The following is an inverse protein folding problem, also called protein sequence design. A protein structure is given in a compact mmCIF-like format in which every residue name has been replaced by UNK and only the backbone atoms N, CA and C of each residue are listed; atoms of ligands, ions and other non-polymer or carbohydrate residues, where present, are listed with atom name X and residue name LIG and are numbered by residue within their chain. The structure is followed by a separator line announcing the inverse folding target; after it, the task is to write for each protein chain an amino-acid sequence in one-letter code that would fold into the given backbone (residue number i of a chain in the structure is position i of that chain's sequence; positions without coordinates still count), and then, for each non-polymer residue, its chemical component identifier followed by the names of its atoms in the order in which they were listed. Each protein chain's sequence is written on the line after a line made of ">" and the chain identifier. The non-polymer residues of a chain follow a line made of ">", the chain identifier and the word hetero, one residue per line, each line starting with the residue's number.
data_IF_765918574163
#
_entry.id   IF_765918574163
#
_cell.length_a   1.000
_cell.length_b   1.000
_cell.length_c   1.000
_cell.angle_alpha   90.00
_cell.angle_beta   90.00
_cell.angle_gamma   90.00
#
_symmetry.space_group_name_H-M   'P 1'
#
loop_
_entity.id
_entity.type
_entity.pdbx_description
1 polymer ?
#
# COMPACT_ATOMS: atom_id res chain seq x y z
N UNK A 1 1.62 4.69 -24.70
CA UNK A 1 1.08 4.27 -23.56
C UNK A 1 -0.20 4.40 -23.47
N UNK A 2 -0.56 5.31 -23.78
CA UNK A 2 -2.47 6.10 -23.57
C UNK A 2 -2.98 5.33 -24.84
N UNK A 3 -2.85 4.75 -26.12
CA UNK A 3 -3.53 3.93 -27.16
C UNK A 3 -3.48 2.63 -26.51
N UNK A 4 -2.28 1.66 -25.80
CA UNK A 4 -2.20 0.40 -25.16
C UNK A 4 -3.33 0.36 -23.98
N UNK A 5 -3.18 1.22 -22.96
CA UNK A 5 -4.18 1.57 -21.88
C UNK A 5 -5.63 1.40 -22.20
N UNK A 6 -6.29 1.98 -23.42
CA UNK A 6 -7.65 2.23 -23.79
C UNK A 6 -7.60 0.74 -24.91
N UNK A 7 -6.82 0.02 -24.98
CA UNK A 7 -6.97 -1.62 -25.53
C UNK A 7 -7.32 -2.24 -24.44
N UNK A 8 -7.13 -1.64 -22.98
CA UNK A 8 -6.97 -2.88 -21.99
C UNK A 8 -8.83 -2.97 -20.81
N UNK A 9 -9.11 -4.05 -20.87
CA UNK A 9 -10.68 -4.35 -20.49
C UNK A 9 -10.83 -3.22 -19.21
N UNK A 10 -11.77 -2.76 -19.39
CA UNK A 10 -12.07 -2.16 -18.18
C UNK A 10 -10.95 -0.41 -17.81
N UNK A 11 -10.50 -0.34 -18.84
CA UNK A 11 -10.11 1.13 -18.89
C UNK A 11 -10.78 2.54 -18.94
N UNK A 12 -11.24 2.99 -17.65
CA UNK A 12 -11.78 4.10 -17.77
C UNK A 12 -10.87 5.63 -18.18
N UNK A 13 -11.21 6.08 -19.12
CA UNK A 13 -11.19 7.93 -19.42
C UNK A 13 -12.07 9.32 -18.98
N UNK A 14 -11.82 10.25 -18.75
CA UNK A 14 -12.78 11.16 -18.85
C UNK A 14 -11.87 12.67 -18.63
N UNK A 15 -12.51 13.65 -18.54
CA UNK A 15 -12.05 14.63 -18.39
C UNK A 15 -12.74 15.50 -17.34
N UNK A 16 -11.62 15.98 -16.39
CA UNK A 16 -12.07 16.60 -15.14
C UNK A 16 -12.22 18.34 -14.94
N UNK A 17 -13.03 18.89 -15.21
CA UNK A 17 -13.23 20.01 -15.56
C UNK A 17 -13.49 20.49 -14.44
N UNK A 18 -13.32 22.14 -14.27
CA UNK A 18 -12.80 23.29 -13.28
C UNK A 18 -14.20 23.01 -12.47
N UNK A 19 -14.10 22.69 -11.57
CA UNK A 19 -14.91 22.63 -9.76
C UNK A 19 -15.62 20.93 -9.98
N UNK A 20 -14.95 20.14 -10.73
CA UNK A 20 -15.39 18.68 -10.34
C UNK A 20 -14.70 18.33 -9.52
N UNK A 21 -14.43 17.32 -8.97
CA UNK A 21 -14.02 16.37 -8.15
C UNK A 21 -14.32 14.57 -8.78
N UNK A 22 -12.44 14.21 -8.82
CA UNK A 22 -12.28 12.82 -8.85
C UNK A 22 -12.09 12.31 -7.63
N UNK A 23 -12.93 11.42 -7.40
CA UNK A 23 -12.56 10.01 -6.44
C UNK A 23 -11.43 8.66 -7.14
N UNK A 24 -10.46 8.27 -6.93
CA UNK A 24 -9.75 7.37 -7.32
C UNK A 24 -9.38 6.54 -6.08
N UNK A 25 -10.19 5.03 -5.96
CA UNK A 25 -10.33 3.97 -5.06
C UNK A 25 -8.99 3.26 -5.15
N UNK A 26 -8.52 2.79 -4.05
CA UNK A 26 -7.39 2.27 -3.66
C UNK A 26 -6.71 1.28 -4.30
N UNK A 27 -5.88 1.56 -4.98
CA UNK A 27 -5.15 -0.34 -5.80
C UNK A 27 -5.40 0.15 -7.35
N UNK A 28 -6.47 1.37 -7.78
CA UNK A 28 -6.49 1.69 -9.21
C UNK A 28 -5.34 2.83 -9.21
N UNK A 29 -4.47 1.92 -11.21
CA UNK A 29 -3.45 2.84 -11.70
C UNK A 29 -4.40 3.85 -12.25
N UNK A 30 -3.67 4.67 -12.19
CA UNK A 30 -4.62 6.25 -13.43
C UNK A 30 -3.06 7.25 -13.56
N UNK A 31 -3.81 7.61 -14.69
CA UNK A 31 -2.47 8.72 -15.47
C UNK A 31 -3.44 9.79 -15.54
N UNK A 32 -2.69 10.88 -15.49
CA UNK A 32 -3.42 12.49 -15.19
C UNK A 32 -2.82 13.19 -16.76
N UNK A 33 -3.33 14.03 -17.31
CA UNK A 33 -2.89 14.69 -18.05
C UNK A 33 -3.41 15.98 -18.01
N UNK A 34 -2.67 17.53 -18.26
CA UNK A 34 -3.36 18.94 -18.39
C UNK A 34 -3.18 18.76 -19.69
N UNK A 35 -4.77 19.34 -20.22
CA UNK A 35 -4.86 19.56 -21.55
C UNK A 35 -4.26 21.34 -21.88
N UNK A 36 -4.43 21.93 -20.96
CA UNK A 36 -4.01 23.30 -20.14
C UNK A 36 -3.55 23.33 -19.42
N UNK A 37 -3.40 25.42 -19.17
CA UNK A 37 -2.51 25.44 -17.46
C UNK A 37 -4.23 25.45 -16.47
N UNK A 38 -3.59 24.31 -15.32
CA UNK A 38 -4.70 23.65 -14.81
C UNK A 38 -3.88 24.32 -13.49
N UNK A 39 -4.67 24.47 -12.12
CA UNK A 39 -4.25 24.09 -10.46
C UNK A 39 -5.28 23.23 -10.01
N UNK A 40 -4.92 22.13 -9.40
CA UNK A 40 -6.22 21.02 -9.13
C UNK A 40 -5.19 20.77 -7.32
N UNK A 41 -6.24 20.39 -6.05
CA UNK A 41 -6.18 19.84 -5.18
C UNK A 41 -6.31 18.78 -4.94
N UNK A 42 -4.99 17.62 -4.33
CA UNK A 42 -5.12 16.37 -4.15
C UNK A 42 -4.62 15.95 -2.82
N UNK A 43 -5.73 15.22 -2.19
CA UNK A 43 -5.35 14.46 -1.24
C UNK A 43 -5.59 12.81 -0.91
N UNK A 44 -4.77 12.40 -0.32
CA UNK A 44 -4.75 11.05 -0.14
C UNK A 44 -5.47 10.74 1.25
N UNK A 45 -6.63 9.63 1.68
CA UNK A 45 -7.00 9.77 2.68
C UNK A 45 -7.39 8.09 3.24
N UNK A 46 -7.55 7.93 4.43
CA UNK A 46 -7.96 6.52 5.16
C UNK A 46 -9.20 6.54 5.44
N UNK A 47 -9.98 6.32 5.09
CA UNK A 47 -11.41 5.88 5.31
C UNK A 47 -11.46 4.83 6.45
N UNK A 48 -12.31 4.98 7.84
CA UNK A 48 -12.68 4.52 8.65
C UNK A 48 -12.40 2.69 8.01
N UNK A 49 -13.00 2.03 6.95
CA UNK A 49 -12.84 0.96 6.75
C UNK A 49 -11.72 -0.05 6.27
N UNK A 50 -11.00 1.25 6.09
CA UNK A 50 -9.57 0.78 5.36
C UNK A 50 -8.62 0.92 6.84
N UNK A 51 -8.98 1.33 8.11
CA UNK A 51 -7.83 1.74 9.02
C UNK A 51 -6.90 0.46 9.45
N UNK A 52 -7.82 -0.47 9.31
CA UNK A 52 -7.57 -1.61 9.74
C UNK A 52 -5.72 -2.00 9.00
N UNK A 53 -6.25 -1.86 7.54
CA UNK A 53 -5.13 -2.72 6.66
C UNK A 53 -4.03 -1.42 6.67
N UNK A 54 -4.38 -0.02 7.07
CA UNK A 54 -3.22 0.96 7.50
C UNK A 54 -2.35 0.54 8.72
N UNK A 55 -3.15 0.19 9.78
CA UNK A 55 -2.73 -0.65 11.24
C UNK A 55 -1.86 -1.72 10.82
N UNK A 56 -2.55 -2.05 9.78
CA UNK A 56 -1.32 -4.00 9.51
C UNK A 56 0.13 -3.50 8.71
N UNK A 57 -0.11 -2.37 7.90
CA UNK A 57 1.04 -1.88 7.04
C UNK A 57 1.87 -1.74 7.58
N UNK A 58 1.85 -0.47 9.18
CA UNK A 58 2.67 0.25 9.54
C UNK A 58 2.87 -0.78 10.71
N UNK A 59 2.44 -1.72 11.12
CA UNK A 59 2.98 -3.10 12.08
C UNK A 59 3.78 -3.99 11.19
N UNK A 60 3.29 -4.60 10.59
CA UNK A 60 4.01 -4.97 9.30
C UNK A 60 5.17 -5.20 8.79
N UNK A 61 5.42 -4.33 8.01
CA UNK A 61 6.06 -3.67 6.93
C UNK A 61 6.69 -2.73 7.56
N UNK A 62 7.48 -2.65 8.67
CA UNK A 62 7.86 -1.19 8.80
C UNK A 62 9.36 -0.29 8.03
N UNK A 63 9.59 -1.33 7.19
CA UNK A 63 10.97 -1.25 6.14
C UNK A 63 10.35 -0.76 5.03
N UNK A 64 8.80 -0.81 4.57
CA UNK A 64 8.64 0.25 3.45
C UNK A 64 7.40 1.72 4.09
N UNK A 65 7.87 1.46 5.62
CA UNK A 65 7.45 2.77 5.69
C UNK A 65 8.34 4.04 5.99
N UNK A 66 8.42 5.15 4.92
CA UNK A 66 9.14 6.02 4.99
C UNK A 66 8.69 7.49 5.63
N UNK A 67 8.93 8.78 5.57
CA UNK A 67 8.90 10.49 5.66
C UNK A 67 8.58 10.18 6.77
N UNK A 68 8.76 9.66 7.83
CA UNK A 68 8.63 10.23 9.24
C UNK A 68 10.10 10.82 9.62
N UNK A 69 9.92 11.75 10.46
CA UNK A 69 11.10 12.28 11.07
C UNK A 69 11.94 11.46 11.49
N UNK A 70 13.57 11.88 11.90
CA UNK A 70 14.36 10.79 12.31
C UNK A 70 14.39 10.43 14.07
N UNK A 71 13.71 11.03 14.61
CA UNK A 71 13.64 10.27 16.02
C UNK A 71 12.30 9.80 16.25
N UNK A 72 11.49 9.82 15.05
CA UNK A 72 9.78 8.36 15.38
C UNK A 72 10.86 6.69 15.40
N UNK A 73 10.70 6.15 15.54
CA UNK A 73 11.35 4.85 15.67
C UNK A 73 10.61 4.06 15.27
N UNK A 74 9.03 4.13 15.79
CA UNK A 74 8.01 3.31 15.67
C UNK A 74 7.24 4.06 15.08
N UNK A 75 6.91 4.04 13.70
CA UNK A 75 5.60 4.76 13.87
C UNK A 75 4.48 4.53 13.77
N UNK A 76 4.44 3.01 13.82
CA UNK A 76 2.53 2.52 14.16
C UNK A 76 2.55 2.42 15.93
N UNK A 77 3.52 3.21 16.63
CA UNK A 77 2.83 3.07 18.15
C UNK A 77 2.30 4.63 18.01
N UNK A 78 3.20 5.48 17.64
CA UNK A 78 3.28 6.98 17.45
C UNK A 78 1.96 6.64 16.88
N UNK A 79 1.27 6.27 15.77
CA UNK A 79 0.09 6.72 15.10
C UNK A 79 -1.22 5.90 15.93
N UNK A 80 -1.21 4.77 16.18
CA UNK A 80 -1.82 4.66 17.49
C UNK A 80 -2.03 5.00 18.22
N UNK A 81 -1.07 5.65 19.17
CA UNK A 81 -1.17 6.43 20.27
C UNK A 81 -1.87 8.04 20.22
N UNK A 82 -1.42 8.69 19.22
CA UNK A 82 -2.17 9.82 18.38
C UNK A 82 -4.02 9.58 17.78
N UNK A 83 -4.38 8.40 17.26
CA UNK A 83 -5.06 7.65 17.02
C UNK A 83 -6.13 7.36 18.62
N UNK A 84 -5.72 6.90 19.15
CA UNK A 84 -6.62 6.99 20.92
C UNK A 84 -6.94 8.06 21.25
N UNK A 85 -5.97 9.25 21.22
CA UNK A 85 -6.05 10.04 21.81
C UNK A 85 -7.36 11.38 20.40
N UNK A 86 -7.16 10.88 19.63
CA UNK A 86 -8.30 11.62 18.57
C UNK A 86 -9.35 11.18 18.42
N UNK A 87 -9.43 9.67 17.61
CA UNK A 87 -10.42 8.99 17.38
C UNK A 87 -10.48 7.36 17.60
N UNK A 88 -10.74 7.50 19.24
CA UNK A 88 -10.33 5.87 19.95
C UNK A 88 -11.39 5.22 19.20
N UNK A 89 -13.00 5.77 19.13
CA UNK A 89 -14.10 4.73 18.16
C UNK A 89 -13.35 4.29 17.18
N UNK A 90 -12.90 4.87 15.91
CA UNK A 90 -12.40 4.46 15.07
C UNK A 90 -11.17 3.59 15.14
N UNK A 91 -10.79 3.61 16.67
CA UNK A 91 -9.47 3.07 16.66
C UNK A 91 -10.21 1.26 17.08
N UNK A 92 -10.92 1.29 18.24
CA UNK A 92 -11.89 -0.07 18.99
C UNK A 92 -12.28 -0.54 17.24
N UNK A 93 -13.23 0.29 16.71
CA UNK A 93 -14.05 -0.89 14.98
C UNK A 93 -12.68 -0.90 13.90
N UNK A 94 -11.44 -0.51 14.20
CA UNK A 94 -10.31 -0.99 13.02
C UNK A 94 -9.68 -2.56 14.10
N UNK A 95 -9.11 -2.69 15.57
CA UNK A 95 -8.66 -3.42 16.14
C UNK A 95 -8.93 -4.89 15.82
N UNK A 96 -10.14 -5.04 15.87
CA UNK A 96 -10.64 -6.99 15.63
C UNK A 96 -10.74 -7.01 14.42
N UNK A 97 -10.87 -5.93 12.87
CA UNK A 97 -10.11 -6.48 11.93
C UNK A 97 -8.72 -6.53 11.24
N UNK A 98 -7.79 -5.65 12.19
CA UNK A 98 -6.52 -5.63 12.15
C UNK A 98 -5.97 -7.41 12.88
N UNK A 99 -6.80 -7.50 14.13
CA UNK A 99 -6.64 -8.91 14.29
C UNK A 99 -6.78 -10.29 13.29
N UNK A 100 -8.11 -10.31 12.40
CA UNK A 100 -8.42 -10.98 11.38
C UNK A 100 -7.12 -11.17 10.64
N UNK A 101 -6.68 -9.90 10.36
CA UNK A 101 -5.85 -9.71 9.13
C UNK A 101 -4.50 -10.71 9.68
N UNK A 102 -3.98 -10.20 10.75
CA UNK A 102 -2.93 -10.61 10.95
C UNK A 102 -2.68 -12.18 11.53
N UNK A 103 -4.14 -13.05 10.97
CA UNK A 103 -4.52 -14.41 11.53
C UNK A 103 -4.22 -14.82 10.09
N UNK A 104 -4.71 -13.98 9.08
CA UNK A 104 -4.41 -14.27 7.44
C UNK A 104 -3.73 -14.98 6.84
N UNK A 105 -3.64 -15.10 5.31
CA UNK A 105 -3.35 -16.60 4.80
C UNK A 105 -1.33 -16.15 4.85
N UNK A 106 -0.68 -15.78 5.53
CA UNK A 106 0.70 -15.34 5.80
C UNK A 106 0.99 -17.07 5.80
N UNK A 107 -0.34 -17.89 6.29
CA UNK A 107 0.11 -19.53 6.86
C UNK A 107 -0.36 -20.11 5.47
N UNK A 108 -0.81 -19.81 4.54
CA UNK A 108 -1.03 -20.39 3.96
C UNK A 108 -0.22 -20.07 2.08
N UNK A 109 0.14 -19.24 1.95
CA UNK A 109 0.98 -18.37 0.79
C UNK A 109 2.18 -19.32 1.82
N UNK A 110 2.98 -19.42 2.63
CA UNK A 110 4.04 -19.67 3.35
C UNK A 110 3.77 -21.19 3.29
N UNK A 111 2.95 -21.74 2.93
CA UNK A 111 2.94 -23.21 2.69
C UNK A 111 2.58 -24.10 1.24
N UNK A 112 2.36 -22.71 0.77
CA UNK A 112 2.32 -23.14 -1.11
C UNK A 112 3.63 -22.52 -1.21
N UNK A 113 4.39 -21.78 -0.90
CA UNK A 113 5.47 -21.82 -1.54
C UNK A 113 6.39 -23.32 -0.76
N UNK A 114 6.68 -23.85 0.21
CA UNK A 114 7.09 -24.32 0.31
C UNK A 114 6.47 -26.49 0.18
N UNK A 115 5.37 -26.12 -0.49
CA UNK A 115 5.49 -27.47 -1.09
C UNK A 115 5.95 -26.99 -2.42
N UNK A 116 6.73 -25.93 -3.33
CA UNK A 116 7.65 -25.95 -4.46
C UNK A 116 8.76 -26.37 -3.58
N UNK A 117 9.35 -25.86 -2.71
CA UNK A 117 10.49 -26.13 -2.46
C UNK A 117 11.08 -27.77 -2.24
N UNK A 118 10.06 -28.62 -2.43
CA UNK A 118 10.84 -29.79 -2.55
C UNK A 118 10.27 -30.58 -4.01
N UNK A 119 10.14 -29.51 -5.01
CA UNK A 119 10.08 -30.13 -6.50
C UNK A 119 10.52 -29.12 -7.49
N UNK A 120 11.85 -28.20 -6.95
CA UNK A 120 11.93 -27.68 -8.32
C UNK A 120 14.04 -27.14 -7.73
N UNK A 121 14.46 -28.27 -7.55
CA UNK A 121 16.00 -28.49 -8.27
C UNK A 121 15.95 -28.07 -10.04
N UNK A 122 15.80 -26.72 -10.20
CA UNK A 122 16.00 -26.52 -11.74
C UNK A 122 15.25 -25.21 -11.85
N UNK A 123 16.16 -24.21 -11.68
CA UNK A 123 15.84 -22.51 -12.23
C UNK A 123 14.41 -22.07 -11.91
N UNK A 124 14.22 -21.85 -10.63
CA UNK A 124 12.73 -21.09 -10.81
C UNK A 124 13.30 -19.29 -10.07
N UNK A 125 12.27 -18.76 -11.06
CA UNK A 125 12.88 -16.96 -10.78
C UNK A 125 12.09 -16.67 -9.32
N UNK A 126 12.77 -16.33 -8.72
CA UNK A 126 12.58 -15.34 -7.47
C UNK A 126 12.65 -14.06 -7.45
N UNK A 127 11.74 -13.55 -6.90
CA UNK A 127 11.89 -12.06 -6.11
C UNK A 127 12.00 -12.07 -4.62
N UNK A 128 13.01 -11.81 -4.32
CA UNK A 128 13.66 -11.95 -3.22
C UNK A 128 14.18 -10.38 -3.39
N UNK A 129 13.53 -9.40 -2.97
CA UNK A 129 14.37 -8.32 -1.96
C UNK A 129 14.69 -8.10 -0.85
N UNK A 130 15.82 -9.01 -0.39
CA UNK A 130 16.63 -9.01 0.56
C UNK A 130 18.32 -9.22 0.21
N UNK A 131 18.84 -8.27 0.25
CA UNK A 131 20.25 -8.60 -0.14
C UNK A 131 20.48 -6.81 -0.27
N UNK A 132 21.35 -6.46 1.39
CA UNK A 132 22.07 -5.60 1.60
C UNK A 132 23.36 -6.33 1.49
N UNK A 133 24.39 -5.57 0.70
CA UNK A 133 25.43 -5.65 0.80
C UNK A 133 26.52 -4.62 -0.25
N UNK A 134 27.36 -3.85 0.91
CA UNK A 134 28.09 -2.72 0.33
C UNK A 134 29.36 -3.69 -0.89
N UNK A 135 29.47 -3.10 -1.92
CA UNK A 135 30.82 -3.21 -2.30
C UNK A 135 30.77 -2.06 -3.37
N UNK A 136 32.55 -1.21 -2.64
CA UNK A 136 32.74 -0.30 -3.49
C UNK A 136 33.19 -0.35 -4.79
N UNK A 137 33.14 0.61 -6.07
CA UNK A 137 33.25 0.60 -7.30
C UNK A 137 34.59 1.89 -7.34
N UNK A 138 35.57 1.68 -7.99
CA UNK A 138 36.75 2.27 -7.62
C UNK A 138 36.35 3.11 -8.88
#
# INVERSE_FOLDING_TARGET
>A
FHAEARRTEGCIEGICEAGELLYVPAGWYHLVVNLEDSIALTQNFVPRQRLASVLHFLRDKPDQVSGFAKHVKDPYELFVTKLREQEPEALEEALPRLEKMSKGPKGKWAELTKTTEDAINEGGFSFGFGGDDDEEVP
#
